data_IF_790202300919
#
_entry.id   IF_790202300919
#
_cell.length_a   1.000
_cell.length_b   1.000
_cell.length_c   1.000
_cell.angle_alpha   90.00
_cell.angle_beta   90.00
_cell.angle_gamma   90.00
#
_symmetry.space_group_name_H-M   'P 1'
#
loop_
_entity.id
_entity.type
_entity.pdbx_description
1 polymer ?
#
# COMPACT_ATOMS: atom_id res chain seq x y z
N UNK A 1 -3.75 -11.87 4.97
CA UNK A 1 -3.94 -10.25 5.39
C UNK A 1 -2.75 -10.06 5.17
N UNK A 2 -2.21 -8.58 3.90
CA UNK A 2 -0.57 -8.10 3.57
C UNK A 2 -0.13 -8.08 5.36
N UNK A 3 1.45 -8.25 5.36
CA UNK A 3 1.77 -8.66 6.10
C UNK A 3 3.23 -8.08 5.85
N UNK A 4 4.20 -6.50 6.36
CA UNK A 4 5.68 -6.25 5.96
C UNK A 4 6.27 -7.72 6.43
N UNK A 5 7.41 -8.33 6.26
CA UNK A 5 8.16 -9.38 6.69
C UNK A 5 9.23 -8.30 6.89
N UNK A 6 9.65 -7.17 6.97
CA UNK A 6 10.68 -6.29 7.56
C UNK A 6 10.29 -5.59 8.95
N UNK A 7 9.64 -5.10 8.86
CA UNK A 7 8.87 -5.02 10.27
C UNK A 7 7.83 -5.14 11.53
N UNK A 8 7.05 -5.98 10.60
CA UNK A 8 5.59 -6.90 11.06
C UNK A 8 4.23 -5.85 10.73
N UNK A 9 4.41 -4.78 10.12
CA UNK A 9 3.54 -3.97 9.73
C UNK A 9 2.29 -4.78 8.97
N UNK A 10 0.99 -4.48 9.37
CA UNK A 10 -0.31 -5.35 8.41
C UNK A 10 -1.11 -4.36 8.10
N UNK A 11 -0.95 -2.73 8.94
CA UNK A 11 -2.26 -1.95 8.80
C UNK A 11 -1.93 -1.15 7.36
N UNK A 12 -0.89 -0.54 7.51
CA UNK A 12 -0.24 0.36 6.02
C UNK A 12 0.36 0.28 5.43
N UNK A 13 -0.46 0.27 3.74
CA UNK A 13 0.53 0.03 2.72
C UNK A 13 0.69 1.08 1.60
N UNK A 14 1.72 1.62 1.23
CA UNK A 14 1.94 1.97 0.04
C UNK A 14 2.26 1.22 -1.38
N UNK A 15 2.23 1.93 -2.17
CA UNK A 15 2.46 1.39 -4.23
C UNK A 15 3.67 2.48 -4.54
N UNK A 16 4.89 1.14 -4.87
CA UNK A 16 5.63 2.23 -5.44
C UNK A 16 5.33 2.25 -6.97
N UNK A 17 4.35 2.16 -7.48
CA UNK A 17 4.07 2.50 -8.57
C UNK A 17 3.45 4.29 -8.45
N UNK A 18 2.81 4.67 -7.72
CA UNK A 18 2.36 5.84 -7.06
C UNK A 18 3.48 6.81 -6.69
N UNK A 19 4.42 7.45 -7.44
CA UNK A 19 5.36 7.78 -6.88
C UNK A 19 4.64 9.24 -6.21
N UNK A 20 5.81 9.47 -4.84
CA UNK A 20 5.39 10.34 -3.82
C UNK A 20 5.45 12.08 -4.97
N UNK A 21 3.87 12.71 -4.31
CA UNK A 21 3.53 13.88 -4.93
C UNK A 21 5.02 14.70 -4.80
N UNK A 22 5.50 14.38 -4.06
CA UNK A 22 6.84 15.83 -4.25
C UNK A 22 7.96 14.38 -3.95
N UNK A 23 9.26 15.23 -4.92
CA UNK A 23 10.42 14.54 -5.16
C UNK A 23 11.35 14.54 -3.46
N UNK A 24 11.28 15.96 -3.11
CA UNK A 24 12.13 16.38 -1.59
C UNK A 24 11.92 16.74 -0.42
N UNK A 25 10.72 15.70 -0.16
CA UNK A 25 10.24 16.04 1.20
C UNK A 25 9.87 14.58 1.95
N UNK A 26 10.02 14.77 3.40
CA UNK A 26 9.44 13.47 4.06
C UNK A 26 8.00 13.57 3.98
N UNK A 27 7.69 12.99 2.88
CA UNK A 27 6.06 13.16 2.48
C UNK A 27 6.23 11.53 2.46
N UNK A 28 4.75 11.08 2.35
CA UNK A 28 4.32 9.63 2.61
C UNK A 28 5.43 8.85 0.99
N UNK A 29 6.13 7.81 1.37
CA UNK A 29 6.65 7.28 0.42
C UNK A 29 6.05 6.61 -0.55
N UNK A 30 4.70 7.13 -0.86
CA UNK A 30 3.94 6.59 -1.93
C UNK A 30 2.77 7.62 -2.31
N UNK A 31 2.25 7.85 -3.61
CA UNK A 31 1.10 8.79 -3.39
C UNK A 31 -0.26 8.00 -3.52
N UNK A 32 0.06 6.60 -2.49
CA UNK A 32 -1.13 6.07 -2.58
C UNK A 32 -0.87 5.54 -1.19
N UNK A 33 -1.74 5.50 -0.12
CA UNK A 33 -1.38 4.74 1.03
C UNK A 33 -3.07 3.94 0.80
N UNK A 34 -3.02 2.55 1.20
CA UNK A 34 -4.05 1.61 1.50
C UNK A 34 -4.04 1.84 2.82
N UNK A 35 -4.89 1.14 3.70
CA UNK A 35 -4.92 0.71 5.44
C UNK A 35 -6.09 -0.16 5.21
N UNK A 36 -5.52 -1.76 5.95
CA UNK A 36 -5.99 -3.25 5.04
C UNK A 36 -6.46 -3.44 6.95
N UNK A 37 -7.37 -3.96 7.31
CA UNK A 37 -7.83 -4.32 8.45
C UNK A 37 -7.55 -6.17 8.70
N UNK A 38 -7.40 -6.49 9.51
CA UNK A 38 -7.07 -8.08 10.22
C UNK A 38 -7.63 -8.94 9.17
N UNK A 39 -8.72 -8.69 8.48
CA UNK A 39 -9.27 -10.09 7.28
C UNK A 39 -8.63 -9.31 6.05
N UNK A 40 -7.73 -8.68 6.20
CA UNK A 40 -6.83 -8.06 4.31
C UNK A 40 -7.84 -7.22 3.30
N UNK A 41 -9.17 -6.87 4.49
CA UNK A 41 -10.01 -5.58 3.70
C UNK A 41 -9.52 -4.57 3.52
N UNK A 42 -9.74 -3.91 2.96
CA UNK A 42 -9.12 -2.38 2.73
C UNK A 42 -9.97 -1.50 3.30
N UNK A 43 -10.05 -1.09 4.66
CA UNK A 43 -10.63 -0.25 5.42
C UNK A 43 -10.72 1.17 5.07
N UNK A 44 -9.61 1.98 4.29
CA UNK A 44 -9.45 3.23 4.01
C UNK A 44 -8.30 3.29 3.08
N UNK A 45 -8.83 4.52 1.92
CA UNK A 45 -7.08 4.39 1.29
C UNK A 45 -7.09 6.25 0.80
N UNK A 46 -6.31 6.26 1.41
CA UNK A 46 -4.92 7.61 0.92
C UNK A 46 -4.81 7.64 -0.24
N UNK A 47 -4.87 8.61 -0.87
CA UNK A 47 -4.41 9.32 -1.80
C UNK A 47 -4.29 10.55 -3.14
N UNK A 48 -2.94 10.95 -2.89
CA UNK A 48 -2.06 12.36 -3.27
C UNK A 48 -1.20 12.12 -4.61
N UNK A 49 -1.92 13.37 -5.42
CA UNK A 49 -1.43 13.59 -6.65
C UNK A 49 -1.75 12.17 -7.94
N UNK A 50 -2.31 10.87 -7.13
CA UNK A 50 -2.60 10.04 -8.27
C UNK A 50 -3.88 10.24 -8.91
N UNK A 51 -4.38 9.77 -10.28
CA UNK A 51 -5.20 10.22 -11.11
C UNK A 51 -6.54 9.00 -10.54
N UNK A 52 -7.85 9.09 -11.15
CA UNK A 52 -8.61 8.30 -10.20
C UNK A 52 -8.72 7.14 -10.62
N UNK A 53 -8.13 7.10 -12.04
CA UNK A 53 -7.95 5.68 -12.92
C UNK A 53 -7.23 4.51 -12.14
N UNK A 54 -5.68 5.28 -11.44
CA UNK A 54 -4.89 4.48 -10.85
C UNK A 54 -5.65 3.90 -9.37
N UNK A 55 -6.41 5.18 -8.74
CA UNK A 55 -7.18 4.99 -7.19
C UNK A 55 -8.17 3.35 -7.61
N UNK A 56 -8.80 3.39 -8.45
CA UNK A 56 -9.39 2.25 -8.76
C UNK A 56 -8.67 0.55 -8.85
N UNK A 57 -7.87 1.05 -9.96
CA UNK A 57 -6.85 -0.06 -10.62
C UNK A 57 -6.48 -0.79 -8.74
N UNK A 58 -5.74 0.42 -7.76
CA UNK A 58 -5.32 0.10 -6.59
C UNK A 58 -6.52 -0.55 -5.46
N UNK A 59 -7.66 -0.09 -5.72
CA UNK A 59 -8.97 -0.83 -5.20
C UNK A 59 -9.05 -1.97 -5.39
N UNK A 60 -9.41 -2.12 -7.13
CA UNK A 60 -9.75 -3.63 -7.44
C UNK A 60 -8.67 -4.72 -7.49
N UNK A 61 -7.38 -4.08 -7.80
CA UNK A 61 -6.04 -4.96 -6.84
C UNK A 61 -4.95 -4.33 -6.29
N UNK A 62 -5.89 -4.72 -4.51
CA UNK A 62 -4.53 -4.08 -4.23
C UNK A 62 -2.78 -5.17 -3.80
N UNK A 63 -3.58 -6.26 -3.69
CA UNK A 63 -2.30 -7.13 -3.66
C UNK A 63 -1.44 -6.24 -5.14
N UNK A 64 -1.41 -5.91 -5.83
CA UNK A 64 -0.54 -5.86 -7.58
C UNK A 64 0.04 -4.67 -6.89
N UNK A 65 -1.11 -3.35 -6.11
CA UNK A 65 -0.46 -1.63 -5.78
C UNK A 65 0.29 -1.74 -4.61
N UNK A 66 0.07 -2.33 -4.01
CA UNK A 66 0.36 -1.89 -2.17
C UNK A 66 1.67 -3.21 -2.09
N UNK A 67 2.42 -2.74 -2.79
CA UNK A 67 3.99 -3.11 -2.90
C UNK A 67 5.11 -2.78 -1.37
N UNK A 68 4.66 -1.64 -0.85
CA UNK A 68 5.67 -0.85 0.35
C UNK A 68 5.14 -0.76 1.18
N UNK A 69 6.20 -0.98 2.35
CA UNK A 69 5.61 -0.65 3.80
C UNK A 69 5.71 0.61 4.12
N UNK A 70 4.67 1.06 3.96
CA UNK A 70 4.89 2.89 4.72
C UNK A 70 5.56 3.01 6.16
N UNK A 71 5.39 1.84 7.03
CA UNK A 71 6.41 1.93 8.28
C UNK A 71 7.89 1.98 8.13
N UNK A 72 8.27 0.92 7.40
CA UNK A 72 9.82 0.51 7.43
C UNK A 72 10.29 1.03 5.85
N UNK A 73 9.32 1.43 4.97
CA UNK A 73 10.12 1.60 3.20
C UNK A 73 10.24 0.00 3.15
N UNK A 74 10.24 -0.86 3.07
CA UNK A 74 10.53 -1.95 2.93
C UNK A 74 9.24 -3.03 1.56
N UNK A 75 9.48 -3.39 0.73
CA UNK A 75 9.08 -4.10 -0.37
C UNK A 75 8.35 -5.28 -0.26
N UNK A 76 9.13 -6.00 0.87
CA UNK A 76 8.55 -7.39 1.34
C UNK A 76 6.94 -7.37 2.19
N UNK A 77 6.54 -7.26 1.02
CA UNK A 77 5.11 -7.13 1.76
C UNK A 77 4.32 -8.89 1.00
N UNK A 78 4.12 -9.41 2.04
CA UNK A 78 3.24 -11.01 2.35
C UNK A 78 1.81 -10.80 2.23
N UNK A 79 1.15 -11.11 0.93
CA UNK A 79 -0.41 -10.83 0.53
C UNK A 79 -0.80 -11.93 1.16
N UNK A 80 -0.38 -13.27 1.59
CA UNK A 80 -0.88 -14.59 2.10
C UNK A 80 -1.88 -14.40 2.66
N UNK A 81 -3.54 -14.42 1.92
CA UNK A 81 -4.92 -14.83 2.66
C UNK A 81 -5.72 -15.39 1.09
N UNK A 82 -5.73 -16.73 0.98
CA UNK A 82 -6.54 -17.68 0.43
C UNK A 82 -5.99 -18.72 -0.50
N UNK A 83 -4.74 -19.33 -0.50
CA UNK A 83 -4.67 -20.29 -1.55
C UNK A 83 -4.29 -21.57 -0.55
N UNK A 84 -5.41 -22.47 0.04
CA UNK A 84 -5.17 -23.62 0.10
C UNK A 84 -6.45 -24.06 0.13
#
# INVERSE_FOLDING_TARGET
MPKCKNCGNSYSFGSSAAPPAVPTANGPLSGIIGQFDQQSQMVSMNSWGVSKNMRRQAAANPQQFFDTCTKCGGQMIDWSDGRE
#
